data_IF_546507811931
#
_entry.id   IF_546507811931
#
_cell.length_a   1.000
_cell.length_b   1.000
_cell.length_c   1.000
_cell.angle_alpha   90.00
_cell.angle_beta   90.00
_cell.angle_gamma   90.00
#
_symmetry.space_group_name_H-M   'P 1'
#
loop_
_entity.id
_entity.type
_entity.pdbx_description
1 polymer ?
#
# COMPACT_ATOMS: atom_id res chain seq x y z
N UNK A 1 -18.52 -3.09 -10.11
CA UNK A 1 -18.53 -4.59 -9.54
C UNK A 1 -19.01 -4.15 -8.31
N UNK A 2 -20.30 -5.65 -8.69
CA UNK A 2 -21.21 -5.25 -7.46
C UNK A 2 -20.95 -6.74 -6.76
N UNK A 3 -20.34 -6.37 -4.98
CA UNK A 3 -20.54 -7.42 -4.49
C UNK A 3 -21.63 -8.22 -4.05
N UNK A 4 -22.10 -9.01 -4.43
CA UNK A 4 -23.09 -9.93 -3.90
C UNK A 4 -23.13 -10.96 -2.93
N UNK A 5 -21.68 -11.15 -2.59
CA UNK A 5 -21.57 -12.26 -1.21
C UNK A 5 -20.24 -11.95 -0.82
N UNK A 6 -20.27 -12.06 0.44
CA UNK A 6 -19.28 -11.69 1.14
C UNK A 6 -18.54 -12.63 1.57
N UNK A 7 -18.49 -13.68 1.88
CA UNK A 7 -17.55 -14.69 1.80
C UNK A 7 -17.97 -16.33 1.16
N UNK A 8 -17.26 -16.73 0.52
CA UNK A 8 -17.21 -17.76 0.02
C UNK A 8 -16.56 -19.21 -0.06
N UNK A 9 -16.07 -19.31 1.38
CA UNK A 9 -15.69 -20.64 2.33
C UNK A 9 -14.56 -21.44 1.18
N UNK A 10 -13.94 -20.34 -0.20
CA UNK A 10 -12.82 -21.13 -0.88
C UNK A 10 -11.41 -21.38 -0.47
N UNK A 11 -10.88 -20.58 0.81
CA UNK A 11 -9.85 -20.60 1.39
C UNK A 11 -10.02 -21.38 2.81
N UNK A 12 -11.07 -21.89 3.66
CA UNK A 12 -11.31 -22.83 4.77
C UNK A 12 -10.38 -23.68 4.51
N UNK A 13 -10.41 -24.11 3.72
CA UNK A 13 -9.03 -25.61 3.66
C UNK A 13 -7.38 -24.91 3.42
N UNK A 14 -7.17 -23.71 3.79
CA UNK A 14 -5.72 -23.07 3.93
C UNK A 14 -5.07 -22.58 2.54
N UNK A 15 -5.94 -22.85 1.69
CA UNK A 15 -5.57 -21.94 0.25
C UNK A 15 -6.10 -20.67 -0.14
N UNK A 16 -5.42 -20.07 -0.97
CA UNK A 16 -5.78 -18.90 -1.68
C UNK A 16 -5.49 -18.93 -2.84
N UNK A 17 -5.86 -17.91 -3.87
CA UNK A 17 -5.30 -17.70 -5.09
C UNK A 17 -4.74 -16.51 -5.43
N UNK A 18 -3.65 -16.09 -5.81
CA UNK A 18 -3.12 -15.61 -6.77
C UNK A 18 -3.47 -14.91 -8.17
N UNK A 19 -3.12 -13.67 -8.27
CA UNK A 19 -3.91 -12.94 -9.73
C UNK A 19 -3.57 -13.95 -10.69
N UNK A 20 -4.01 -14.24 -11.40
CA UNK A 20 -3.94 -15.24 -12.80
C UNK A 20 -5.11 -16.61 -12.35
N UNK A 21 -5.02 -16.81 -10.90
CA UNK A 21 -5.54 -17.71 -10.63
C UNK A 21 -5.05 -19.10 -10.01
N UNK A 22 -3.74 -19.04 -9.76
CA UNK A 22 -2.63 -20.51 -9.07
C UNK A 22 -3.35 -20.30 -7.97
N UNK A 23 -3.71 -21.52 -7.28
CA UNK A 23 -3.67 -21.90 -5.83
C UNK A 23 -2.92 -21.88 -4.99
N UNK A 24 -2.53 -21.33 -3.84
CA UNK A 24 -1.20 -21.60 -3.04
C UNK A 24 -1.79 -21.70 -1.93
N UNK A 25 -0.83 -22.15 -0.70
CA UNK A 25 -0.86 -21.73 0.52
C UNK A 25 -1.18 -20.92 1.32
N UNK A 26 -1.82 -20.54 2.11
CA UNK A 26 -2.00 -19.11 2.54
C UNK A 26 -0.89 -18.87 3.48
N UNK A 27 0.16 -19.66 3.64
CA UNK A 27 1.58 -19.13 4.09
C UNK A 27 2.62 -18.93 3.03
N UNK A 28 2.16 -18.82 1.64
CA UNK A 28 2.87 -18.44 0.69
C UNK A 28 3.63 -17.49 0.80
N UNK A 29 5.01 -17.45 0.39
CA UNK A 29 5.77 -16.03 0.52
C UNK A 29 5.37 -14.87 0.32
N UNK A 30 4.48 -14.80 -0.90
CA UNK A 30 3.68 -13.69 -2.28
C UNK A 30 2.49 -13.43 -0.86
N UNK A 31 2.11 -14.30 -0.56
CA UNK A 31 1.31 -14.02 0.71
C UNK A 31 1.42 -13.34 1.63
N UNK A 32 2.47 -13.92 2.43
CA UNK A 32 2.98 -13.19 3.09
C UNK A 32 3.43 -11.66 3.18
N UNK A 33 4.15 -11.55 1.71
CA UNK A 33 4.52 -10.49 1.63
C UNK A 33 3.46 -8.83 1.09
N UNK A 34 1.90 -9.60 0.76
CA UNK A 34 1.27 -8.32 0.41
C UNK A 34 0.62 -8.09 1.21
N UNK A 35 0.54 -9.36 2.47
CA UNK A 35 -0.54 -9.20 3.31
C UNK A 35 0.72 -7.88 4.29
N UNK A 36 1.91 -8.09 4.42
CA UNK A 36 3.15 -7.42 5.18
C UNK A 36 2.68 -5.78 4.48
N UNK A 37 2.96 -5.60 3.14
CA UNK A 37 2.26 -3.93 2.63
C UNK A 37 0.88 -3.69 3.10
N UNK A 38 -0.38 -4.69 3.06
CA UNK A 38 -1.51 -4.35 3.49
C UNK A 38 -1.64 -3.82 5.18
N UNK A 39 -1.04 -4.47 5.77
CA UNK A 39 -0.54 -4.10 7.35
C UNK A 39 0.02 -2.66 7.41
N UNK A 40 0.77 -2.51 6.73
CA UNK A 40 2.02 -0.92 6.87
C UNK A 40 0.78 -0.11 5.90
N UNK A 41 -0.36 -0.26 5.20
CA UNK A 41 -0.93 0.33 4.67
C UNK A 41 -2.14 0.62 5.68
N UNK A 42 -2.53 -0.20 6.57
CA UNK A 42 -3.56 0.15 7.38
C UNK A 42 -3.09 0.91 8.80
N UNK A 43 -1.46 0.68 8.57
CA UNK A 43 -0.99 1.60 9.85
C UNK A 43 -0.87 2.92 9.37
N UNK A 44 -0.47 2.87 8.00
CA UNK A 44 -0.37 4.38 7.35
C UNK A 44 -1.89 5.15 7.56
N UNK A 45 -3.24 4.32 7.24
CA UNK A 45 -4.50 4.98 7.86
C UNK A 45 -4.69 5.76 8.78
N UNK A 46 -4.21 4.59 9.74
CA UNK A 46 -4.74 5.27 11.13
C UNK A 46 -3.36 6.54 11.82
N UNK A 47 -2.34 6.27 11.11
CA UNK A 47 -1.66 7.52 11.22
C UNK A 47 -2.49 9.00 10.33
N UNK A 48 -2.83 8.82 9.71
CA UNK A 48 -3.85 9.65 8.90
C UNK A 48 -4.53 10.13 9.68
N UNK A 49 -5.61 9.37 10.31
CA UNK A 49 -6.22 9.87 11.89
C UNK A 49 -5.79 10.56 12.67
N UNK A 50 -4.56 10.24 13.25
CA UNK A 50 -4.03 11.28 13.73
C UNK A 50 -3.52 12.58 13.74
N UNK A 51 -3.04 12.23 12.57
CA UNK A 51 -2.58 13.44 11.43
C UNK A 51 -4.14 15.05 11.46
N UNK A 52 -4.99 14.01 11.18
CA UNK A 52 -6.27 15.06 11.18
C UNK A 52 -6.41 15.71 12.49
N UNK A 53 -6.37 15.32 13.30
CA UNK A 53 -6.23 15.26 15.65
C UNK A 53 -5.60 16.00 16.13
N UNK A 54 -4.29 16.38 15.15
CA UNK A 54 -3.20 16.67 16.12
C UNK A 54 -2.85 17.68 16.22
N UNK A 55 -4.15 18.77 15.99
CA UNK A 55 -3.93 20.54 16.66
C UNK A 55 -2.80 21.11 15.73
N UNK A 56 -2.25 20.03 14.85
CA UNK A 56 -1.14 20.74 13.85
C UNK A 56 -1.46 22.60 13.50
N UNK A 57 -0.42 23.20 12.86
CA UNK A 57 -1.26 23.59 11.54
C UNK A 57 -2.04 23.57 10.28
N UNK A 58 -2.95 24.19 10.37
CA UNK A 58 -3.62 23.17 8.98
C UNK A 58 -3.30 23.09 7.81
N UNK A 59 -2.43 23.91 7.28
CA UNK A 59 -1.54 23.93 6.28
C UNK A 59 -0.83 22.62 5.86
N UNK A 60 0.19 22.39 7.45
CA UNK A 60 1.10 21.41 7.81
C UNK A 60 0.34 19.77 7.80
N UNK A 61 -0.91 19.83 7.76
CA UNK A 61 -1.63 19.16 8.57
C UNK A 61 -2.47 18.16 6.90
N UNK A 62 -2.86 19.33 5.90
CA UNK A 62 -2.92 19.32 4.63
C UNK A 62 -2.17 18.49 3.78
N UNK A 63 -0.64 19.23 4.05
CA UNK A 63 0.38 18.42 3.21
C UNK A 63 0.95 17.33 3.91
N UNK A 64 1.26 17.28 5.17
CA UNK A 64 0.77 15.55 5.07
C UNK A 64 0.22 14.50 5.15
N UNK A 65 -1.32 14.78 5.18
CA UNK A 65 -2.45 14.34 4.32
C UNK A 65 -2.25 13.95 3.09
N UNK A 66 -1.85 14.93 2.23
CA UNK A 66 -1.96 14.59 0.69
C UNK A 66 -0.28 13.34 0.52
N UNK A 67 0.36 13.49 1.02
CA UNK A 67 1.62 12.71 0.83
C UNK A 67 1.42 11.42 1.75
N UNK A 68 0.52 10.89 3.25
CA UNK A 68 0.78 10.21 3.19
C UNK A 68 -0.71 9.17 2.49
N UNK A 69 -2.04 9.66 1.89
CA UNK A 69 -2.60 9.62 0.64
C UNK A 69 -2.12 8.99 -0.39
N UNK A 70 -1.52 9.46 -0.62
CA UNK A 70 -0.43 8.92 -2.21
C UNK A 70 0.38 7.85 -1.60
N UNK A 71 1.00 7.81 -0.51
CA UNK A 71 2.02 6.74 -0.09
C UNK A 71 0.57 5.48 -0.01
N UNK A 72 -0.42 5.44 0.71
CA UNK A 72 -1.44 4.63 0.41
C UNK A 72 -1.76 4.12 -0.78
N UNK A 73 -2.13 4.89 -2.12
CA UNK A 73 -2.26 4.49 -3.34
C UNK A 73 -1.47 3.60 -3.93
N UNK A 74 0.06 4.12 -3.64
CA UNK A 74 1.13 3.33 -4.16
C UNK A 74 1.06 2.37 -3.59
N UNK A 75 1.31 1.91 -2.13
CA UNK A 75 1.16 0.58 -1.26
C UNK A 75 0.23 -0.36 -1.92
N UNK A 76 -1.37 0.38 -2.22
CA UNK A 76 -2.23 -0.67 -2.57
C UNK A 76 -1.36 -1.59 -4.39
N UNK A 77 -0.95 -0.53 -5.33
CA UNK A 77 -0.31 -1.02 -6.20
C UNK A 77 0.99 -1.94 -6.07
N UNK A 78 1.59 -1.73 -4.98
CA UNK A 78 2.68 -2.79 -4.84
C UNK A 78 1.95 -4.50 -4.49
N UNK A 79 0.67 -4.33 -3.53
CA UNK A 79 0.33 -5.23 -2.96
C UNK A 79 -0.44 -6.15 -4.11
N UNK A 80 -0.93 -5.23 -5.36
CA UNK A 80 -0.90 -5.61 -6.71
C UNK A 80 -0.27 -6.65 -7.54
N UNK A 81 0.80 -5.97 -7.48
CA UNK A 81 1.96 -6.36 -7.85
C UNK A 81 3.24 -7.49 -7.53
N UNK A 82 2.57 -7.45 -6.30
CA UNK A 82 3.35 -8.55 -5.52
C UNK A 82 2.34 -10.11 -5.85
N UNK A 83 0.81 -9.73 -5.80
CA UNK A 83 0.16 -10.73 -5.56
C UNK A 83 0.56 -11.30 -7.40
N UNK A 84 0.81 -10.82 -8.51
CA UNK A 84 0.74 -10.95 -9.74
C UNK A 84 2.22 -11.73 -10.43
N UNK A 85 1.92 -13.24 -9.98
CA UNK A 85 3.17 -13.74 -11.22
C UNK A 85 3.57 -12.97 -12.01
N UNK A 86 4.83 -13.40 -12.44
CA UNK A 86 5.69 -12.77 -13.86
C UNK A 86 4.95 -13.01 -15.04
N UNK A 87 4.08 -14.44 -15.14
CA UNK A 87 2.99 -14.68 -16.27
C UNK A 87 2.19 -14.14 -16.49
N UNK A 88 1.64 -13.76 -15.44
CA UNK A 88 -0.04 -13.17 -15.43
C UNK A 88 -0.01 -11.79 -15.43
N UNK A 89 1.21 -11.17 -15.83
CA UNK A 89 1.01 -9.56 -15.89
C UNK A 89 0.95 -9.25 -17.11
N UNK A 90 0.28 -8.05 -17.22
CA UNK A 90 -0.31 -7.51 -18.97
C UNK A 90 0.31 -5.77 -18.61
N UNK A 91 0.44 -5.67 -20.16
CA UNK A 91 1.14 -4.65 -20.52
C UNK A 91 0.24 -3.56 -19.66
N UNK A 92 0.85 -2.62 -19.18
CA UNK A 92 0.68 -0.98 -18.34
C UNK A 92 0.40 -1.30 -17.33
N UNK A 93 0.64 -2.68 -16.52
CA UNK A 93 0.87 -2.78 -15.32
C UNK A 93 1.35 -1.97 -14.14
N UNK A 94 0.77 -1.06 -13.26
CA UNK A 94 1.27 -0.72 -12.43
C UNK A 94 2.68 -1.01 -11.85
N UNK A 95 4.19 -0.56 -12.03
CA UNK A 95 5.23 -1.15 -10.78
C UNK A 95 5.71 0.33 -10.19
N UNK A 96 5.78 -0.23 -8.93
CA UNK A 96 6.94 0.92 -8.08
C UNK A 96 7.76 0.83 -9.04
N UNK A 97 8.76 1.86 -9.72
CA UNK A 97 10.21 2.22 -10.21
C UNK A 97 10.76 3.55 -9.32
N UNK A 98 11.63 4.18 -10.07
CA UNK A 98 12.92 5.11 -9.52
C UNK A 98 11.82 6.32 -9.32
N UNK A 99 10.58 6.64 -10.47
CA UNK A 99 9.95 7.60 -9.76
C UNK A 99 9.15 7.86 -8.37
N UNK A 100 8.73 6.89 -8.31
CA UNK A 100 8.27 6.85 -6.37
C UNK A 100 9.44 6.79 -5.42
N UNK A 101 10.34 6.58 -5.94
CA UNK A 101 11.78 6.15 -4.73
C UNK A 101 11.88 8.22 -4.75
N UNK A 102 12.15 8.80 -5.76
CA UNK A 102 12.81 10.29 -6.00
C UNK A 102 11.49 11.17 -5.23
N UNK A 103 10.29 10.66 -5.40
CA UNK A 103 9.16 11.23 -4.85
C UNK A 103 9.23 11.11 -3.75
N UNK A 104 9.39 10.23 -2.86
CA UNK A 104 9.55 9.84 -1.07
C UNK A 104 10.49 10.59 -0.77
N UNK A 105 11.83 10.38 -1.54
CA UNK A 105 13.07 11.58 -1.12
C UNK A 105 12.95 12.61 -1.32
N UNK A 106 12.35 13.07 -2.09
CA UNK A 106 12.18 14.78 -2.31
C UNK A 106 11.27 15.20 -1.10
N UNK A 107 10.15 14.36 -1.11
CA UNK A 107 9.14 14.48 0.47
C UNK A 107 10.35 14.56 1.52
N UNK A 108 11.32 13.64 2.13
CA UNK A 108 12.19 13.44 2.78
C UNK A 108 12.60 14.64 2.80
N UNK A 109 13.37 15.12 2.27
CA UNK A 109 14.46 16.72 1.81
C UNK A 109 13.20 17.62 2.30
N UNK A 110 12.13 18.02 1.67
CA UNK A 110 11.22 19.10 1.85
C UNK A 110 11.27 18.81 3.63
N UNK A 111 10.86 17.70 4.20
CA UNK A 111 10.43 18.00 5.63
C UNK A 111 11.38 18.05 6.52
N UNK A 112 12.64 17.56 6.21
CA UNK A 112 13.71 17.86 7.15
C UNK A 112 14.23 19.68 7.19
N UNK A 113 14.35 20.54 6.11
CA UNK A 113 14.01 21.94 5.96
C UNK A 113 13.54 22.56 6.83
N UNK A 114 11.98 21.63 7.90
CA UNK A 114 11.41 22.31 8.98
C UNK A 114 11.77 21.69 10.21
N UNK A 115 12.69 20.76 10.11
CA UNK A 115 13.34 20.39 11.24
C UNK A 115 14.47 20.58 11.88
N UNK A 116 15.11 21.07 11.43
CA UNK A 116 16.47 22.01 11.81
C UNK A 116 17.47 21.10 11.51
N UNK A 117 18.89 20.83 12.26
CA UNK A 117 19.74 20.00 12.35
C UNK A 117 19.53 18.72 13.03
N UNK A 118 19.24 17.36 13.19
CA UNK A 118 18.95 16.39 13.93
C UNK A 118 20.11 16.23 14.70
#
# INVERSE_FOLDING_TARGET
MRITKVYTRGGDKGQTSLVGGDRVPKNHVRITAYGTVDELNAVIGLTRTFNGRSGADAEKVARIETMLHRIQNDLFNVGTDLATPAKDRWPGMFRVGGEEVERLEGWIDELKEDLGPL
#
